data_IF_938182572480
#
_entry.id   IF_938182572480
#
_cell.length_a   1.000
_cell.length_b   1.000
_cell.length_c   1.000
_cell.angle_alpha   90.00
_cell.angle_beta   90.00
_cell.angle_gamma   90.00
#
_symmetry.space_group_name_H-M   'P 1'
#
loop_
_entity.id
_entity.type
_entity.pdbx_description
1 polymer ?
#
# COMPACT_ATOMS: atom_id res chain seq x y z
N UNK A 1 -8.94 2.75 -1.01
CA UNK A 1 -8.09 2.36 -1.64
C UNK A 1 -7.48 3.72 -2.79
N UNK A 2 -6.26 3.96 -3.11
CA UNK A 2 -5.59 4.77 -3.70
C UNK A 2 -4.62 4.50 -4.10
N UNK A 3 -4.58 4.70 -5.70
CA UNK A 3 -2.85 4.01 -6.72
C UNK A 3 -3.18 4.71 -8.04
N UNK A 4 -2.09 4.25 -8.35
CA UNK A 4 -1.31 4.61 -9.98
C UNK A 4 -1.37 4.00 -10.54
N UNK A 5 -1.22 4.13 -11.51
CA UNK A 5 -1.44 2.64 -12.92
C UNK A 5 -2.77 2.88 -13.87
N UNK A 6 -2.91 2.22 -14.65
CA UNK A 6 -4.07 1.85 -15.79
C UNK A 6 -5.60 1.88 -15.26
N UNK A 7 -6.51 2.40 -15.81
CA UNK A 7 -7.72 2.27 -15.60
C UNK A 7 -8.26 0.85 -15.91
N UNK A 8 -8.00 -0.09 -15.03
CA UNK A 8 -8.82 -1.41 -15.91
C UNK A 8 -10.48 -1.17 -15.08
N UNK A 9 -11.29 -1.11 -15.94
CA UNK A 9 -13.03 -0.82 -15.78
C UNK A 9 -13.19 -2.75 -15.40
N UNK A 10 -13.73 -2.49 -14.43
CA UNK A 10 -14.10 -4.07 -13.79
C UNK A 10 -13.54 -4.91 -13.81
N UNK A 11 -12.39 -5.50 -13.90
CA UNK A 11 -11.63 -6.94 -13.48
C UNK A 11 -11.04 -7.18 -14.78
N UNK A 12 -10.26 -5.96 -15.77
CA UNK A 12 -9.30 -6.93 -16.39
C UNK A 12 -7.71 -6.63 -15.95
N UNK A 13 -7.11 -7.76 -16.28
CA UNK A 13 -5.74 -7.90 -15.89
C UNK A 13 -4.85 -7.28 -16.88
N UNK A 14 -5.15 -6.38 -17.84
CA UNK A 14 -4.56 -6.13 -19.27
C UNK A 14 -4.29 -4.73 -19.21
N UNK A 15 -4.43 -3.83 -18.35
CA UNK A 15 -3.69 -1.99 -18.34
C UNK A 15 -2.83 -1.94 -17.02
N UNK A 16 -3.14 -2.42 -16.05
CA UNK A 16 -2.46 -1.90 -15.19
C UNK A 16 -0.85 -1.99 -15.06
N UNK A 17 -0.25 -3.04 -16.44
CA UNK A 17 1.29 -3.24 -16.13
C UNK A 17 1.47 -2.96 -17.89
N UNK A 18 1.31 -2.04 -18.30
CA UNK A 18 0.99 -1.31 -20.10
C UNK A 18 2.17 -0.55 -20.11
N UNK A 19 1.03 0.58 -18.80
CA UNK A 19 1.90 1.77 -18.76
C UNK A 19 3.08 1.50 -17.70
N UNK A 20 4.13 2.35 -17.43
CA UNK A 20 4.78 2.03 -16.88
C UNK A 20 5.65 3.26 -16.44
N UNK A 21 6.14 3.62 -15.18
CA UNK A 21 7.41 4.50 -14.80
C UNK A 21 8.79 3.83 -15.25
N UNK A 22 9.42 4.04 -16.26
CA UNK A 22 10.76 3.75 -15.93
C UNK A 22 11.76 3.68 -14.86
N UNK A 23 12.01 2.92 -14.52
CA UNK A 23 13.16 3.21 -12.95
C UNK A 23 14.69 3.63 -13.20
N UNK A 24 15.25 2.57 -14.55
CA UNK A 24 15.92 3.14 -14.72
C UNK A 24 16.19 2.82 -16.44
N UNK A 25 17.20 3.46 -17.39
CA UNK A 25 17.82 3.08 -18.34
C UNK A 25 18.70 2.17 -18.29
N UNK A 26 18.98 1.23 -19.26
CA UNK A 26 20.25 0.40 -18.84
C UNK A 26 21.13 0.78 -19.26
N UNK A 27 21.33 2.28 -20.43
CA UNK A 27 22.52 3.03 -20.79
C UNK A 27 22.81 4.18 -20.17
N UNK A 28 22.36 4.36 -18.77
CA UNK A 28 23.04 5.63 -18.02
C UNK A 28 23.60 4.72 -16.99
N UNK A 29 25.10 5.69 -16.43
CA UNK A 29 25.94 4.50 -15.81
C UNK A 29 25.92 5.78 -14.35
N UNK A 30 25.75 4.82 -13.52
CA UNK A 30 25.69 5.16 -12.11
C UNK A 30 24.38 5.89 -11.31
N UNK A 31 22.89 5.42 -12.38
CA UNK A 31 21.44 5.86 -11.51
C UNK A 31 20.88 3.87 -11.23
N UNK A 32 20.93 3.57 -9.74
CA UNK A 32 20.65 1.87 -9.91
C UNK A 32 19.61 2.32 -9.39
N UNK A 33 19.05 3.17 -9.14
CA UNK A 33 17.76 3.06 -7.77
C UNK A 33 17.26 4.48 -7.52
N UNK A 34 15.86 4.60 -7.93
CA UNK A 34 14.92 5.76 -7.51
C UNK A 34 14.21 5.91 -5.74
N UNK A 35 14.78 6.65 -5.15
CA UNK A 35 14.20 6.78 -3.90
C UNK A 35 12.67 7.68 -3.86
N UNK A 36 11.37 7.06 -3.46
CA UNK A 36 9.84 7.39 -3.95
C UNK A 36 9.28 8.05 -2.36
N UNK A 37 8.14 8.39 -2.52
CA UNK A 37 7.71 8.29 -1.21
C UNK A 37 6.21 8.86 -1.29
N UNK A 38 5.14 8.21 -0.48
CA UNK A 38 3.67 8.10 -0.74
C UNK A 38 3.23 9.07 0.85
N UNK A 39 3.00 10.37 0.72
CA UNK A 39 2.87 11.07 1.45
C UNK A 39 1.00 11.04 1.98
N UNK A 40 0.91 12.15 3.13
CA UNK A 40 -0.42 12.46 3.33
C UNK A 40 -1.22 11.29 3.98
N UNK A 41 -0.53 10.59 4.64
CA UNK A 41 -1.65 9.27 5.40
C UNK A 41 -1.32 9.67 6.62
N UNK A 42 -2.35 8.68 7.52
CA UNK A 42 -2.70 9.07 8.56
C UNK A 42 -1.41 8.24 9.45
N UNK A 43 -0.56 8.77 9.95
CA UNK A 43 0.50 8.62 10.92
C UNK A 43 0.47 7.32 12.01
N UNK A 44 -0.47 6.79 12.14
CA UNK A 44 -1.15 5.58 13.24
C UNK A 44 -2.39 4.51 12.59
N UNK A 45 -2.59 4.72 11.26
CA UNK A 45 -3.26 4.03 10.43
C UNK A 45 -2.16 2.82 10.26
N UNK A 46 -2.49 1.91 9.97
CA UNK A 46 -2.03 0.42 8.94
C UNK A 46 -2.22 0.47 8.03
N UNK A 47 -1.31 0.33 7.01
CA UNK A 47 -1.26 0.15 5.22
C UNK A 47 -0.92 -0.90 4.78
N UNK A 48 -1.72 -1.32 3.63
CA UNK A 48 -0.94 -2.69 2.82
C UNK A 48 -0.92 -1.65 1.44
N UNK A 49 0.65 -1.83 0.89
CA UNK A 49 1.37 -1.81 -0.59
C UNK A 49 1.00 -3.02 -1.32
N UNK A 50 0.04 -2.90 -2.54
CA UNK A 50 0.26 -3.97 -3.69
C UNK A 50 0.92 -3.45 -4.97
N UNK A 51 2.17 -3.57 -5.27
CA UNK A 51 3.02 -3.13 -6.16
C UNK A 51 3.00 -3.93 -7.44
N UNK A 52 3.10 -3.27 -8.50
CA UNK A 52 3.21 -3.83 -9.95
C UNK A 52 4.49 -3.80 -10.80
N UNK A 53 5.09 -4.63 -11.16
CA UNK A 53 6.37 -4.42 -12.07
C UNK A 53 5.85 -4.38 -13.31
N UNK A 54 6.27 -4.00 -14.75
CA UNK A 54 6.18 -4.30 -15.76
C UNK A 54 5.81 -5.36 -16.61
N UNK A 55 5.17 -5.82 -17.58
CA UNK A 55 4.85 -7.27 -18.11
C UNK A 55 6.40 -8.01 -18.58
N UNK A 56 7.07 -7.00 -19.10
CA UNK A 56 8.22 -7.34 -20.10
C UNK A 56 9.86 -7.26 -18.87
N UNK A 57 9.70 -6.62 -17.63
CA UNK A 57 10.53 -6.24 -17.06
C UNK A 57 9.91 -6.03 -15.63
N UNK A 58 10.48 -6.37 -14.85
CA UNK A 58 10.28 -6.74 -13.48
C UNK A 58 11.15 -4.96 -12.47
N UNK A 59 11.13 -5.27 -11.47
CA UNK A 59 11.56 -4.34 -10.57
C UNK A 59 12.01 -4.60 -9.01
N UNK A 60 13.17 -4.34 -8.57
CA UNK A 60 13.38 -4.41 -7.03
C UNK A 60 12.74 -3.24 -6.07
N UNK A 61 12.06 -3.61 -5.35
CA UNK A 61 11.23 -2.78 -4.51
C UNK A 61 11.77 -3.40 -2.76
N UNK A 62 12.01 -1.91 -2.36
CA UNK A 62 12.29 -1.78 -0.89
C UNK A 62 11.39 -1.27 -0.24
N UNK A 63 10.48 -1.26 0.50
CA UNK A 63 9.71 -0.49 1.46
C UNK A 63 9.68 -0.36 2.82
N UNK A 64 10.01 1.12 3.45
CA UNK A 64 10.16 1.46 5.03
C UNK A 64 8.31 0.70 5.38
N UNK A 65 8.52 -0.46 6.05
CA UNK A 65 7.36 -1.47 6.59
C UNK A 65 6.95 -0.72 7.83
N UNK A 66 8.19 -0.44 9.22
CA UNK A 66 7.60 0.11 10.20
C UNK A 66 8.12 1.45 10.17
N UNK A 67 8.26 2.29 9.53
CA UNK A 67 7.91 3.32 9.49
C UNK A 67 8.95 4.72 10.14
N UNK A 68 10.49 3.92 10.41
CA UNK A 68 11.48 4.28 11.30
C UNK A 68 12.32 6.01 10.36
N UNK A 69 11.56 5.46 8.87
CA UNK A 69 12.27 6.59 8.17
C UNK A 69 14.11 6.03 7.44
N UNK A 70 14.29 4.57 7.46
CA UNK A 70 15.43 3.96 6.95
C UNK A 70 15.00 2.71 6.35
N UNK A 71 15.95 2.21 5.43
CA UNK A 71 15.50 1.24 4.74
C UNK A 71 16.63 -0.27 5.19
N UNK A 72 17.42 0.44 6.19
CA UNK A 72 17.94 -0.56 6.83
C UNK A 72 17.46 -1.83 7.34
N UNK A 73 17.53 -3.28 6.40
CA UNK A 73 17.05 -4.06 7.63
C UNK A 73 15.90 -4.92 7.02
N UNK A 74 15.03 -3.47 5.68
CA UNK A 74 13.73 -3.78 5.02
C UNK A 74 14.21 -5.01 3.80
N UNK A 75 13.23 -5.48 3.82
CA UNK A 75 13.31 -6.73 2.69
C UNK A 75 13.13 -5.76 0.98
N UNK A 76 14.04 -6.40 0.06
CA UNK A 76 13.94 -6.16 -1.20
C UNK A 76 13.29 -7.31 -1.70
N UNK A 77 12.14 -6.52 -2.45
CA UNK A 77 11.47 -7.65 -3.12
C UNK A 77 11.57 -7.56 -4.61
N UNK A 78 11.19 -8.80 -5.21
CA UNK A 78 11.51 -8.48 -6.78
C UNK A 78 9.95 -8.43 -7.39
N UNK A 79 9.39 -7.79 -8.00
CA UNK A 79 8.02 -7.47 -8.52
C UNK A 79 7.82 -7.85 -9.60
N UNK A 80 7.17 -8.55 -10.53
CA UNK A 80 7.02 -9.00 -11.73
C UNK A 80 5.49 -8.52 -12.22
N UNK A 81 4.87 -8.61 -13.33
CA UNK A 81 3.75 -7.98 -13.97
C UNK A 81 2.63 -8.98 -12.99
N UNK A 82 2.81 -9.95 -11.86
CA UNK A 82 1.55 -10.53 -11.23
C UNK A 82 1.73 -9.80 -10.12
N UNK A 83 2.76 -8.53 -9.29
CA UNK A 83 2.78 -8.08 -8.51
C UNK A 83 3.14 -8.47 -7.28
N UNK A 84 3.33 -7.47 -6.14
CA UNK A 84 3.92 -8.30 -4.37
C UNK A 84 3.07 -7.26 -3.68
N UNK A 85 2.74 -7.65 -2.46
CA UNK A 85 2.38 -7.11 -1.97
C UNK A 85 3.33 -6.68 -0.33
N UNK A 86 3.45 -6.01 0.33
CA UNK A 86 3.98 -5.20 1.25
C UNK A 86 3.02 -4.82 2.10
N UNK A 87 3.46 -5.66 3.13
CA UNK A 87 2.19 -5.11 4.60
C UNK A 87 2.31 -6.24 6.10
N UNK A 88 2.16 -5.62 7.20
CA UNK A 88 1.43 -4.38 7.61
C UNK A 88 1.94 -3.52 7.73
N UNK A 89 1.77 -1.70 7.11
CA UNK A 89 3.15 -0.90 6.72
C UNK A 89 2.31 -0.08 8.02
N UNK A 90 3.62 0.93 8.72
CA UNK A 90 2.63 1.91 9.50
C UNK A 90 3.35 3.28 9.04
N UNK A 91 3.35 4.28 8.56
CA UNK A 91 3.32 5.70 8.25
C UNK A 91 4.74 5.80 9.08
N UNK A 92 5.86 6.87 9.15
CA UNK A 92 6.24 7.75 9.76
C UNK A 92 5.46 8.59 10.47
N UNK A 93 5.80 9.20 11.52
CA UNK A 93 4.84 10.26 11.56
C UNK A 93 5.10 11.71 11.37
N UNK A 94 5.40 11.86 10.27
CA UNK A 94 4.25 12.90 9.41
C UNK A 94 3.36 12.71 7.99
N UNK A 95 2.88 10.69 8.31
CA UNK A 95 2.04 10.53 6.97
C UNK A 95 3.14 10.39 5.87
N UNK A 96 4.12 9.32 6.11
CA UNK A 96 4.27 9.06 4.55
C UNK A 96 4.78 7.37 4.76
N UNK A 97 5.13 6.85 3.58
CA UNK A 97 5.50 5.56 3.51
C UNK A 97 6.28 6.17 2.43
N UNK A 98 7.94 5.51 2.91
CA UNK A 98 8.84 5.74 1.88
C UNK A 98 9.86 4.45 1.39
N UNK A 99 10.32 4.53 0.16
CA UNK A 99 11.34 2.77 -0.46
C UNK A 99 12.30 3.42 -1.50
N UNK A 100 12.80 2.42 -2.07
CA UNK A 100 13.59 2.11 -3.05
C UNK A 100 13.08 1.47 -4.17
N UNK A 101 12.87 1.61 -5.16
CA UNK A 101 12.88 1.12 -6.47
C UNK A 101 14.44 1.09 -7.23
N UNK A 102 14.48 -0.06 -7.84
CA UNK A 102 15.82 -0.78 -8.53
C UNK A 102 15.06 -1.53 -9.88
N UNK A 103 15.93 -1.61 -10.71
CA UNK A 103 15.83 -2.59 -11.52
C UNK A 103 15.64 -3.70 -11.28
N UNK A 104 15.34 -4.86 -11.56
CA UNK A 104 15.13 -6.13 -11.50
C UNK A 104 15.68 -7.14 -11.54
N UNK A 105 15.80 -8.65 -11.73
CA UNK A 105 16.22 -9.62 -12.22
C UNK A 105 16.68 -9.34 -14.11
N UNK A 106 17.94 -9.92 -14.21
CA UNK A 106 18.56 -10.18 -15.52
C UNK A 106 18.26 -8.99 -16.88
N UNK A 107 17.66 -7.93 -16.37
CA UNK A 107 17.15 -6.75 -17.45
C UNK A 107 18.31 -5.55 -16.66
N UNK A 108 19.04 -4.51 -17.23
CA UNK A 108 19.38 -3.46 -17.01
C UNK A 108 18.02 -2.13 -17.25
N UNK A 109 17.33 -2.59 -17.08
CA UNK A 109 16.05 -1.59 -17.23
C UNK A 109 15.11 -2.13 -16.29
N UNK A 110 14.07 -1.31 -14.78
CA UNK A 110 13.61 -2.30 -14.38
C UNK A 110 11.98 -1.35 -14.72
N UNK A 111 10.96 -1.84 -14.45
CA UNK A 111 9.20 -1.12 -14.59
C UNK A 111 8.51 -0.81 -13.51
N UNK A 112 8.49 0.23 -13.24
CA UNK A 112 7.27 0.09 -12.24
C UNK A 112 5.89 0.74 -12.66
N UNK A 113 4.67 -0.59 -13.41
CA UNK A 113 3.63 -0.43 -13.47
C UNK A 113 2.68 0.37 -12.80
N UNK A 114 2.72 0.06 -11.63
CA UNK A 114 1.71 1.09 -10.54
C UNK A 114 1.88 0.33 -8.97
N UNK A 115 0.63 0.46 -8.42
CA UNK A 115 0.50 0.55 -7.12
C UNK A 115 -1.06 0.51 -7.00
N UNK A 116 -1.51 -0.27 -5.68
CA UNK A 116 -2.60 0.25 -5.06
C UNK A 116 -2.45 -0.07 -3.10
N UNK A 117 -3.04 1.23 -2.72
CA UNK A 117 -2.64 1.47 -1.61
C UNK A 117 -3.55 1.53 -0.39
N UNK A 118 -4.29 0.78 0.14
CA UNK A 118 -5.02 0.32 1.31
C UNK A 118 -5.26 0.23 2.17
N UNK A 119 -5.74 1.43 2.94
CA UNK A 119 -5.79 1.19 4.40
C UNK A 119 -6.57 0.19 5.19
N UNK A 120 -5.89 -0.63 5.97
CA UNK A 120 -6.45 -2.01 6.93
C UNK A 120 -6.45 -1.54 8.63
N UNK A 121 -6.25 -0.38 8.77
CA UNK A 121 -6.63 -0.04 10.56
C UNK A 121 -8.07 -0.54 10.76
N UNK A 122 -7.93 -1.08 12.00
CA UNK A 122 -9.50 -1.37 12.69
C UNK A 122 -10.15 -0.38 12.76
N UNK A 123 -11.04 -0.67 11.86
CA UNK A 123 -12.31 0.30 12.04
C UNK A 123 -12.84 0.07 13.88
N UNK A 124 -12.83 1.22 14.45
CA UNK A 124 -13.47 1.13 15.82
C UNK A 124 -15.11 1.15 15.52
N UNK A 125 -15.58 0.51 16.34
CA UNK A 125 -17.60 0.04 16.13
C UNK A 125 -17.67 1.36 16.84
N UNK A 126 -18.26 2.82 16.41
CA UNK A 126 -18.90 3.31 17.48
C UNK A 126 -20.59 3.03 17.34
N UNK A 127 -21.06 2.31 16.19
CA UNK A 127 -22.66 2.34 15.97
C UNK A 127 -22.74 0.88 16.72
N UNK A 128 -22.44 -0.25 16.59
CA UNK A 128 -22.61 -1.60 17.52
C UNK A 128 -23.20 -1.34 18.98
N UNK A 129 -21.56 -0.90 19.55
CA UNK A 129 -21.64 -0.83 20.77
C UNK A 129 -22.49 0.27 21.45
N UNK A 130 -22.68 0.94 20.46
CA UNK A 130 -23.31 2.52 20.73
C UNK A 130 -25.15 2.12 20.92
N UNK A 131 -25.38 1.62 19.56
CA UNK A 131 -26.60 0.90 19.71
C UNK A 131 -27.28 -0.38 20.48
N UNK A 132 -26.01 -1.33 20.79
CA UNK A 132 -26.16 -2.16 22.00
C UNK A 132 -26.34 -1.58 23.53
N UNK A 133 -25.75 -0.46 23.95
CA UNK A 133 -25.80 -0.10 25.05
C UNK A 133 -27.13 1.00 24.90
N UNK A 134 -27.38 1.47 24.12
CA UNK A 134 -29.01 2.18 24.18
C UNK A 134 -29.81 1.39 23.82
N UNK A 135 -30.00 0.49 23.20
CA UNK A 135 -30.78 -0.53 23.36
C UNK A 135 -30.94 -1.45 24.51
N UNK A 136 -30.07 -1.84 25.08
CA UNK A 136 -30.10 -2.17 26.48
C UNK A 136 -31.04 -1.47 27.16
N UNK A 137 -30.35 -0.09 27.64
CA UNK A 137 -30.79 0.78 28.10
C UNK A 137 -32.21 1.14 28.04
N UNK A 138 -32.88 1.01 26.61
CA UNK A 138 -33.98 1.13 26.66
C UNK A 138 -34.90 -0.07 27.08
N UNK A 139 -34.71 -1.37 26.69
CA UNK A 139 -35.08 -2.41 27.39
C UNK A 139 -34.83 -2.40 29.26
N UNK A 140 -34.16 -2.32 29.04
CA UNK A 140 -34.12 -1.47 31.21
C UNK A 140 -35.04 -0.78 31.54
N UNK A 141 -35.43 0.14 30.76
CA UNK A 141 -36.33 1.59 31.45
C UNK A 141 -37.69 0.66 30.70
N UNK A 142 -37.97 0.11 29.94
CA UNK A 142 -39.40 -0.77 29.39
C UNK A 142 -39.59 -1.68 30.59
N UNK A 143 -38.92 -2.31 31.11
CA UNK A 143 -39.06 -3.32 31.81
C UNK A 143 -39.09 -2.81 33.23
N UNK A 144 -38.77 -1.58 33.63
CA UNK A 144 -39.39 -0.92 34.99
C UNK A 144 -40.58 -0.29 35.14
N UNK A 145 -40.86 -0.09 33.83
CA UNK A 145 -42.58 0.78 33.72
C UNK A 145 -43.37 -0.45 33.66
N UNK A 146 -43.24 -1.89 33.78
CA UNK A 146 -44.15 -2.82 33.71
C UNK A 146 -44.28 -3.28 35.07
N UNK A 147 -43.78 -3.24 36.16
CA UNK A 147 -43.79 -3.69 37.31
C UNK A 147 -44.33 -2.13 38.19
#
# INVERSE_FOLDING_TARGET
TAGWGGAGGAGGRLDLVRDYLFVDAGNVTGVLSLDWTISGLIPSHIYELYAYGGVARDMALTVDIDGDGSLVGDLLVVVDGNGALFGPITPDALGNIIGQVANGTGDPEGNWAGFQLRDISPIPEPGTMALLALGSLGLLRRRRRRR
#
